data_IF_814586226431
#
_entry.id   IF_814586226431
#
_cell.length_a   1.000
_cell.length_b   1.000
_cell.length_c   1.000
_cell.angle_alpha   90.00
_cell.angle_beta   90.00
_cell.angle_gamma   90.00
#
_symmetry.space_group_name_H-M   'P 1'
#
loop_
_entity.id
_entity.type
_entity.pdbx_description
1 polymer ?
#
# COMPACT_ATOMS: atom_id res chain seq x y z
N UNK A 1 -17.15 59.20 40.99
CA UNK A 1 -16.04 58.46 41.13
C UNK A 1 -15.99 56.86 40.66
N UNK A 2 -15.33 56.96 39.51
CA UNK A 2 -15.47 55.73 38.69
C UNK A 2 -14.08 55.18 38.55
N UNK A 3 -13.62 53.92 39.17
CA UNK A 3 -12.37 53.19 39.69
C UNK A 3 -11.38 53.07 38.78
N UNK A 4 -10.19 54.10 38.93
CA UNK A 4 -9.03 53.43 37.52
C UNK A 4 -9.08 52.03 38.19
N UNK A 5 -9.22 50.91 37.64
CA UNK A 5 -9.22 49.85 38.24
C UNK A 5 -9.24 48.46 36.47
N UNK A 6 -9.16 49.78 35.49
CA UNK A 6 -8.54 49.13 33.68
C UNK A 6 -7.65 49.09 33.21
N UNK A 7 -6.34 49.89 33.87
CA UNK A 7 -5.02 49.72 33.18
C UNK A 7 -3.84 48.86 33.20
N UNK A 8 -4.47 48.16 34.08
CA UNK A 8 -2.95 47.33 34.09
C UNK A 8 -3.43 45.57 33.50
N UNK A 9 -4.10 45.32 32.26
CA UNK A 9 -4.53 44.26 31.55
C UNK A 9 -3.86 44.17 30.47
N UNK A 10 -3.39 45.82 29.88
CA UNK A 10 -3.16 45.73 28.24
C UNK A 10 -1.87 45.31 28.54
N UNK A 11 -0.74 45.18 29.23
CA UNK A 11 0.74 45.16 29.03
C UNK A 11 0.92 43.73 29.30
N UNK A 12 -0.06 42.62 29.84
CA UNK A 12 0.22 41.15 30.11
C UNK A 12 -0.02 40.24 28.77
N UNK A 13 -1.08 40.99 27.78
CA UNK A 13 -1.19 40.05 26.52
C UNK A 13 -0.62 40.46 25.91
N UNK A 14 0.61 41.67 25.66
CA UNK A 14 1.67 41.97 24.58
C UNK A 14 2.74 40.61 25.36
N UNK A 15 3.26 40.84 26.17
CA UNK A 15 4.51 39.56 26.26
C UNK A 15 4.04 38.47 26.40
N UNK A 16 2.42 37.69 26.42
CA UNK A 16 1.88 36.41 25.65
C UNK A 16 2.40 35.84 24.21
N UNK A 17 2.54 37.30 23.18
CA UNK A 17 2.25 37.18 21.87
C UNK A 17 3.58 36.75 21.04
N UNK A 18 4.97 36.51 21.98
CA UNK A 18 6.15 36.34 21.52
C UNK A 18 7.06 35.42 21.13
N UNK A 19 6.14 34.34 21.21
CA UNK A 19 6.78 32.44 20.88
C UNK A 19 5.62 32.49 19.91
N UNK A 20 5.67 32.54 18.33
CA UNK A 20 5.47 31.74 17.05
C UNK A 20 7.00 31.98 16.46
N UNK A 21 7.58 31.26 16.19
CA UNK A 21 8.75 31.42 15.75
C UNK A 21 8.13 30.78 14.08
N UNK A 22 8.65 31.39 13.17
CA UNK A 22 8.08 31.90 11.50
C UNK A 22 8.41 29.84 11.79
N UNK A 23 7.58 29.00 10.97
CA UNK A 23 7.82 27.80 10.33
C UNK A 23 8.50 28.23 8.81
N UNK A 24 10.14 27.96 8.92
CA UNK A 24 10.43 28.02 7.83
C UNK A 24 9.14 27.63 6.53
N UNK A 25 8.88 27.99 5.56
CA UNK A 25 8.36 27.53 4.38
C UNK A 25 8.60 26.39 3.72
N UNK A 26 7.92 24.90 4.16
CA UNK A 26 8.15 23.60 3.46
C UNK A 26 8.70 24.32 2.02
N UNK A 27 10.03 23.74 1.39
CA UNK A 27 9.91 24.03 0.26
C UNK A 27 9.25 23.13 -0.28
N UNK A 28 8.26 23.89 -1.74
CA UNK A 28 7.53 22.56 -2.37
C UNK A 28 8.78 22.40 -3.69
N UNK A 29 9.58 21.32 -3.21
CA UNK A 29 10.38 20.53 -4.10
C UNK A 29 9.11 20.16 -5.09
N UNK A 30 9.31 20.64 -5.86
CA UNK A 30 8.16 19.95 -7.10
C UNK A 30 8.33 18.71 -7.41
N UNK A 31 7.49 18.31 -8.97
CA UNK A 31 7.15 16.43 -8.38
C UNK A 31 9.01 16.00 -8.76
N UNK A 32 9.51 14.98 -8.08
CA UNK A 32 10.26 15.13 -7.78
C UNK A 32 10.77 14.51 -9.57
N UNK A 33 12.36 15.05 -10.36
CA UNK A 33 12.57 14.56 -11.26
C UNK A 33 12.67 12.96 -11.52
N UNK A 34 12.35 12.75 -13.01
CA UNK A 34 11.67 11.16 -13.14
C UNK A 34 13.14 10.42 -14.28
N UNK A 35 13.91 9.93 -12.13
CA UNK A 35 15.34 9.83 -12.24
C UNK A 35 15.47 8.12 -13.01
N UNK A 36 16.33 8.12 -13.55
CA UNK A 36 16.19 6.72 -14.49
C UNK A 36 16.41 5.58 -13.73
N UNK A 37 16.81 5.42 -12.48
CA UNK A 37 16.47 4.55 -11.49
C UNK A 37 15.23 4.42 -11.17
N UNK A 38 13.99 5.19 -11.10
CA UNK A 38 12.79 4.94 -10.89
C UNK A 38 12.13 4.37 -12.65
N UNK A 39 12.71 4.50 -13.46
CA UNK A 39 12.33 4.18 -14.55
C UNK A 39 12.33 2.20 -15.03
N UNK A 40 11.42 1.71 -14.48
CA UNK A 40 11.50 0.36 -14.90
C UNK A 40 11.96 -0.21 -16.43
N UNK A 41 13.18 -1.00 -16.65
CA UNK A 41 13.51 -1.46 -18.15
C UNK A 41 12.24 -2.31 -18.27
N UNK A 42 12.32 -2.87 -19.77
CA UNK A 42 11.27 -3.29 -20.39
C UNK A 42 11.22 -4.67 -20.32
N UNK A 43 9.73 -5.28 -19.18
CA UNK A 43 9.51 -5.69 -19.04
C UNK A 43 9.53 -7.47 -20.50
N UNK A 44 10.07 -8.36 -20.14
CA UNK A 44 10.22 -9.36 -21.08
C UNK A 44 9.45 -10.38 -20.48
N UNK A 45 8.44 -10.97 -21.30
CA UNK A 45 7.70 -12.22 -20.98
C UNK A 45 8.84 -13.59 -19.93
N UNK A 46 9.09 -14.14 -19.72
CA UNK A 46 9.62 -15.44 -19.20
C UNK A 46 11.17 -15.57 -19.02
N UNK A 47 11.69 -13.83 -18.82
CA UNK A 47 12.98 -13.65 -18.46
C UNK A 47 12.66 -12.98 -16.72
N UNK A 48 13.38 -13.94 -15.93
CA UNK A 48 13.52 -13.48 -14.62
C UNK A 48 14.63 -12.65 -14.07
N UNK A 49 14.62 -11.78 -14.46
CA UNK A 49 16.18 -10.83 -14.30
C UNK A 49 16.06 -10.34 -12.65
N UNK A 50 17.29 -11.82 -12.21
CA UNK A 50 17.67 -11.12 -10.74
C UNK A 50 19.00 -10.25 -11.04
N UNK A 51 19.45 -9.32 -10.17
CA UNK A 51 20.85 -8.68 -10.53
C UNK A 51 21.31 -9.72 -9.80
N UNK A 52 22.66 -9.81 -10.02
CA UNK A 52 23.61 -11.08 -10.30
C UNK A 52 23.84 -10.80 -8.52
N UNK A 53 23.96 -9.91 -7.50
CA UNK A 53 23.68 -9.87 -5.77
C UNK A 53 22.75 -10.35 -5.32
N UNK A 54 21.43 -10.65 -5.56
CA UNK A 54 20.07 -10.60 -5.93
C UNK A 54 19.64 -9.78 -4.76
N UNK A 55 20.09 -8.57 -4.83
CA UNK A 55 19.32 -7.32 -4.06
C UNK A 55 17.85 -6.83 -4.88
N UNK A 56 18.22 -6.86 -6.13
CA UNK A 56 17.55 -6.39 -7.52
C UNK A 56 16.10 -7.72 -7.53
N UNK A 57 14.97 -7.25 -7.02
CA UNK A 57 13.78 -8.06 -7.20
C UNK A 57 13.39 -7.95 -8.81
N UNK A 58 13.49 -8.90 -9.34
CA UNK A 58 12.66 -8.99 -10.35
C UNK A 58 11.37 -9.95 -9.67
N UNK A 59 10.26 -9.19 -9.23
CA UNK A 59 8.43 -9.78 -9.38
C UNK A 59 8.76 -10.43 -10.66
N UNK A 60 7.30 -11.61 -10.53
CA UNK A 60 6.62 -11.64 -11.89
C UNK A 60 6.38 -10.56 -11.82
N UNK A 61 6.76 -9.77 -13.05
CA UNK A 61 6.38 -8.08 -13.30
C UNK A 61 5.46 -8.43 -14.07
N UNK A 62 3.87 -8.43 -14.28
CA UNK A 62 2.96 -8.40 -14.89
C UNK A 62 3.16 -7.19 -15.74
N UNK A 63 3.43 -6.13 -15.66
CA UNK A 63 3.31 -4.88 -16.33
C UNK A 63 3.76 -3.93 -16.21
N UNK A 64 4.78 -2.79 -16.85
CA UNK A 64 5.15 -1.64 -16.33
C UNK A 64 4.92 -0.73 -15.49
N UNK A 65 4.77 -1.14 -14.22
CA UNK A 65 4.14 0.03 -13.10
C UNK A 65 5.70 0.15 -12.06
N UNK A 66 4.98 1.23 -11.14
CA UNK A 66 6.30 1.70 -10.41
C UNK A 66 5.82 0.64 -8.94
N UNK A 67 7.00 -0.49 -8.48
CA UNK A 67 6.36 -0.94 -7.80
C UNK A 67 7.67 -1.03 -6.52
N UNK A 68 7.57 -0.98 -5.35
CA UNK A 68 8.55 -1.16 -4.28
C UNK A 68 9.82 -2.13 -4.49
N UNK A 69 10.82 -1.45 -4.19
CA UNK A 69 12.18 -2.06 -4.24
C UNK A 69 12.22 -2.89 -2.83
N UNK A 70 12.97 -3.99 -2.53
CA UNK A 70 13.04 -4.92 -1.57
C UNK A 70 13.78 -4.11 -0.34
N UNK A 71 14.18 -3.28 -0.26
CA UNK A 71 14.60 -2.29 0.96
C UNK A 71 13.37 -1.27 0.89
N UNK A 72 12.50 -1.07 0.64
CA UNK A 72 11.66 0.26 0.38
C UNK A 72 10.43 -0.72 1.44
N UNK A 73 9.99 -1.71 0.69
CA UNK A 73 9.07 -2.75 1.40
C UNK A 73 9.47 -2.77 2.57
N UNK A 74 10.79 -3.69 3.32
CA UNK A 74 11.53 -3.43 4.49
C UNK A 74 11.28 -2.53 5.25
N UNK A 75 11.41 -1.24 4.46
CA UNK A 75 11.58 0.26 5.24
C UNK A 75 9.76 0.44 5.70
N UNK A 76 8.61 0.11 4.83
CA UNK A 76 7.47 0.29 4.81
C UNK A 76 6.94 -0.91 6.20
N UNK A 77 7.68 -2.17 6.01
CA UNK A 77 7.11 -3.03 6.82
C UNK A 77 7.42 -2.41 8.09
N UNK A 78 9.18 -1.88 8.54
CA UNK A 78 9.38 -1.34 9.50
C UNK A 78 8.50 -0.40 10.38
N UNK A 79 7.81 0.44 9.46
CA UNK A 79 6.87 1.67 9.84
C UNK A 79 5.55 0.95 10.46
N UNK A 80 5.46 -0.18 9.47
CA UNK A 80 4.04 -0.51 10.22
C UNK A 80 4.04 -1.17 11.51
N UNK A 81 5.27 -2.05 11.65
CA UNK A 81 5.40 -2.50 13.12
C UNK A 81 5.98 -1.95 14.10
N UNK A 82 6.76 -0.46 13.45
CA UNK A 82 6.52 0.40 14.65
C UNK A 82 5.13 1.38 15.09
N UNK A 83 4.40 1.40 14.75
CA UNK A 83 3.31 1.63 15.03
C UNK A 83 2.43 0.41 15.34
N UNK A 84 2.63 -0.71 15.55
CA UNK A 84 1.86 -2.00 15.92
C UNK A 84 2.03 -2.05 17.90
N UNK A 85 0.80 -2.73 17.98
CA UNK A 85 1.25 -3.06 19.63
C UNK A 85 2.54 -3.84 20.05
N UNK A 86 3.14 -3.58 21.05
CA UNK A 86 4.26 -4.41 21.45
C UNK A 86 3.87 -5.37 22.06
N UNK A 87 3.02 -5.92 22.22
CA UNK A 87 2.72 -7.56 23.03
C UNK A 87 2.79 -9.06 21.93
N UNK A 88 3.02 -8.25 20.85
CA UNK A 88 3.02 -9.61 19.81
C UNK A 88 4.63 -9.54 19.68
N UNK A 89 4.76 -11.21 18.75
CA UNK A 89 6.23 -11.18 17.90
C UNK A 89 6.14 -10.74 16.78
N UNK A 90 6.51 -9.76 16.05
CA UNK A 90 6.46 -9.58 14.84
C UNK A 90 7.95 -10.71 13.98
N UNK A 91 7.42 -10.80 12.47
CA UNK A 91 8.78 -10.94 11.61
C UNK A 91 9.91 -9.99 11.82
N UNK A 92 11.29 -10.21 11.42
CA UNK A 92 11.99 -9.17 11.53
C UNK A 92 11.85 -8.35 10.39
N UNK A 93 11.95 -9.56 9.02
CA UNK A 93 12.14 -8.63 7.60
C UNK A 93 10.78 -9.55 6.60
N UNK A 94 10.83 -8.47 6.03
CA UNK A 94 9.70 -9.32 4.91
C UNK A 94 10.58 -9.78 3.22
N UNK A 95 10.50 -10.64 2.41
CA UNK A 95 11.20 -11.13 1.51
C UNK A 95 9.58 -10.42 0.47
N UNK A 96 10.03 -9.95 -1.10
CA UNK A 96 8.52 -9.75 -2.26
C UNK A 96 9.13 -11.18 -3.21
N UNK A 97 7.83 -11.71 -3.64
CA UNK A 97 8.18 -12.49 -4.40
C UNK A 97 7.10 -12.55 -5.60
N UNK A 98 6.07 -11.70 -5.78
CA UNK A 98 5.91 -11.39 -6.98
C UNK A 98 4.63 -10.22 -6.55
N UNK A 99 4.36 -9.41 -7.47
CA UNK A 99 3.56 -8.06 -7.10
C UNK A 99 3.02 -7.32 -8.91
N UNK A 100 1.68 -7.55 -8.36
CA UNK A 100 0.78 -6.89 -9.21
C UNK A 100 -0.12 -5.69 -8.89
N UNK A 101 -0.16 -4.91 -10.43
CA UNK A 101 -0.89 -3.46 -9.98
C UNK A 101 -2.45 -3.72 -9.52
N UNK A 102 -2.82 -2.74 -8.71
CA UNK A 102 -3.79 -2.51 -7.80
C UNK A 102 -4.01 -3.11 -6.21
N UNK A 103 -4.57 -3.08 -5.65
CA UNK A 103 -5.08 -3.51 -4.30
C UNK A 103 -5.53 -4.88 -3.82
N UNK A 104 -5.40 -5.87 -3.26
CA UNK A 104 -6.52 -6.59 -2.78
C UNK A 104 -7.35 -6.47 -1.64
N UNK A 105 -8.52 -6.33 -2.31
CA UNK A 105 -9.68 -6.28 -1.46
C UNK A 105 -9.74 -7.45 0.17
N UNK A 106 -9.59 -7.03 0.80
CA UNK A 106 -9.90 -8.43 2.31
C UNK A 106 -11.36 -8.86 2.19
N UNK A 107 -12.34 -8.21 1.56
CA UNK A 107 -13.66 -9.04 1.75
C UNK A 107 -13.83 -9.93 0.98
N UNK A 108 -13.74 -9.32 -0.27
CA UNK A 108 -14.14 -9.76 -1.79
C UNK A 108 -12.90 -10.67 -2.65
N UNK A 109 -11.70 -10.31 -1.60
CA UNK A 109 -10.44 -11.44 -2.25
C UNK A 109 -10.33 -11.09 -3.76
N UNK A 110 -10.59 -9.51 -4.08
CA UNK A 110 -10.27 -9.36 -5.36
C UNK A 110 -9.43 -8.07 -5.69
N UNK A 111 -8.76 -8.34 -6.46
CA UNK A 111 -7.74 -7.29 -7.04
C UNK A 111 -8.26 -5.89 -7.81
N UNK A 112 -8.64 -4.66 -7.18
CA UNK A 112 -8.93 -3.59 -8.23
C UNK A 112 -7.76 -2.73 -8.48
N UNK A 113 -7.96 -1.96 -9.57
CA UNK A 113 -6.55 -0.55 -9.99
C UNK A 113 -7.56 -0.25 -9.43
N UNK A 114 -6.19 0.97 -8.72
CA UNK A 114 -6.56 2.53 -8.04
C UNK A 114 -5.89 3.40 -9.03
N UNK A 115 -6.67 4.26 -9.08
CA UNK A 115 -5.53 6.04 -9.52
C UNK A 115 -3.91 5.84 -8.88
N UNK A 116 -2.69 6.11 -9.37
CA UNK A 116 -1.65 5.95 -8.41
C UNK A 116 -0.62 4.34 -7.72
N UNK A 117 0.25 4.85 -7.58
CA UNK A 117 0.91 3.73 -7.28
C UNK A 117 0.19 2.99 -6.16
N UNK A 118 -0.29 1.88 -6.65
CA UNK A 118 -0.89 0.69 -5.45
C UNK A 118 -0.79 -0.78 -6.02
N UNK A 119 -0.02 -1.32 -5.62
CA UNK A 119 0.47 -2.85 -6.02
C UNK A 119 0.13 -3.69 -4.37
N UNK A 120 -0.10 -4.83 -4.79
CA UNK A 120 -0.32 -6.24 -4.15
C UNK A 120 0.54 -6.55 -4.65
N UNK A 121 1.15 -7.52 -3.89
CA UNK A 121 2.34 -8.39 -3.47
C UNK A 121 2.50 -9.94 -2.49
N UNK A 122 2.65 -10.81 -3.29
CA UNK A 122 2.99 -11.98 -2.57
C UNK A 122 4.51 -11.79 -1.63
N UNK A 123 4.56 -11.84 -0.19
CA UNK A 123 5.58 -11.21 0.49
C UNK A 123 5.66 -12.49 1.97
N UNK A 124 6.75 -12.86 1.40
CA UNK A 124 7.14 -13.95 2.94
C UNK A 124 8.08 -13.38 4.16
N UNK A 125 7.41 -13.26 5.17
CA UNK A 125 7.68 -13.15 6.55
C UNK A 125 8.71 -13.84 7.26
N UNK A 126 9.96 -13.14 7.63
CA UNK A 126 11.50 -13.67 7.62
C UNK A 126 11.49 -13.48 9.55
N UNK A 127 11.89 -14.19 10.13
CA UNK A 127 13.18 -14.31 11.41
C UNK A 127 14.19 -13.76 11.45
N UNK A 128 15.09 -13.31 12.53
CA UNK A 128 15.97 -12.93 12.70
C UNK A 128 17.02 -13.53 11.54
N UNK A 129 17.23 -14.76 11.74
CA UNK A 129 18.10 -15.66 10.60
C UNK A 129 17.69 -15.63 9.33
N UNK A 130 16.93 -15.09 8.85
CA UNK A 130 16.50 -14.89 7.49
C UNK A 130 15.67 -16.22 7.10
N UNK A 131 15.04 -16.93 8.02
CA UNK A 131 14.03 -18.36 7.74
C UNK A 131 12.48 -17.58 7.84
N UNK A 132 11.75 -18.01 6.87
CA UNK A 132 10.55 -18.15 6.36
C UNK A 132 9.28 -18.69 7.64
N UNK A 133 9.01 -17.71 8.03
CA UNK A 133 7.81 -18.04 9.37
C UNK A 133 6.63 -18.28 8.24
N UNK A 134 6.54 -17.44 7.67
CA UNK A 134 5.24 -17.44 6.92
C UNK A 134 5.27 -16.96 5.44
N UNK A 135 3.82 -17.16 4.85
CA UNK A 135 3.66 -16.26 3.36
C UNK A 135 2.48 -16.25 3.88
N UNK A 136 2.16 -14.06 3.10
CA UNK A 136 1.25 -13.88 3.21
C UNK A 136 1.19 -12.78 1.92
N UNK A 137 -0.11 -12.08 2.03
CA UNK A 137 -0.21 -11.05 1.00
C UNK A 137 -0.55 -9.90 1.32
N UNK A 138 0.07 -8.47 0.97
CA UNK A 138 0.22 -7.53 1.24
C UNK A 138 0.08 -6.32 0.39
N UNK A 139 -0.88 -5.20 0.21
CA UNK A 139 -0.69 -4.25 -0.46
C UNK A 139 0.26 -3.23 0.09
N UNK A 140 1.02 -2.38 -1.16
CA UNK A 140 1.95 -1.93 -1.13
C UNK A 140 1.15 -0.14 -1.15
N UNK A 141 1.03 0.68 -0.86
CA UNK A 141 0.68 2.18 -1.58
C UNK A 141 2.00 3.12 -1.33
N UNK A 142 1.77 4.11 -2.64
CA UNK A 142 2.75 4.88 -2.65
C UNK A 142 2.19 6.20 -2.00
N UNK A 143 2.74 7.01 -0.88
CA UNK A 143 1.98 8.44 -0.33
C UNK A 143 2.89 8.82 0.45
N UNK A 144 3.14 10.51 -0.01
CA UNK A 144 4.48 10.72 0.74
C UNK A 144 5.72 11.44 0.58
N UNK A 145 6.30 10.77 -0.80
CA UNK A 145 6.75 10.41 -1.11
C UNK A 145 7.37 8.65 -0.60
N UNK A 146 6.89 7.56 -0.51
CA UNK A 146 7.15 6.90 0.55
C UNK A 146 6.12 5.24 0.55
N UNK A 147 6.53 4.32 0.01
CA UNK A 147 6.05 3.51 0.03
C UNK A 147 5.39 2.84 1.56
N UNK A 148 4.31 2.57 1.63
CA UNK A 148 3.44 2.44 3.04
C UNK A 148 2.92 0.65 2.50
N UNK A 149 3.11 -0.18 4.08
CA UNK A 149 2.32 -1.98 3.89
C UNK A 149 0.88 -1.51 4.69
N UNK A 150 0.67 -2.20 3.71
CA UNK A 150 -0.85 -2.71 4.63
C UNK A 150 -1.38 -4.11 4.59
N UNK A 151 -1.30 -4.54 5.65
CA UNK A 151 -1.66 -6.39 5.72
C UNK A 151 -3.11 -6.37 5.30
N UNK A 152 -3.36 -7.79 4.46
CA UNK A 152 -4.32 -7.93 4.32
C UNK A 152 -4.50 -9.56 4.62
N UNK A 153 -6.06 -9.67 5.14
CA UNK A 153 -6.29 -11.04 5.86
C UNK A 153 -7.84 -11.14 4.78
N UNK A 154 -7.53 -11.69 3.72
CA UNK A 154 -8.46 -11.84 2.90
C UNK A 154 -9.41 -13.47 3.08
N UNK A 155 -10.85 -13.35 3.34
CA UNK A 155 -11.09 -15.04 3.47
C UNK A 155 -10.28 -16.06 2.67
N UNK A 156 -9.82 -16.97 3.23
CA UNK A 156 -9.15 -18.37 2.87
C UNK A 156 -9.97 -19.23 1.81
N UNK A 157 -11.60 -19.09 1.93
CA UNK A 157 -12.33 -19.73 1.52
C UNK A 157 -13.42 -18.88 0.67
N UNK A 158 -13.42 -19.36 -0.52
CA UNK A 158 -14.69 -18.44 -1.45
C UNK A 158 -15.76 -18.50 -0.35
N UNK A 159 -16.63 -16.96 -0.40
CA UNK A 159 -17.79 -17.51 0.68
C UNK A 159 -18.69 -18.12 -0.55
N UNK A 160 -19.59 -19.19 0.21
CA UNK A 160 -20.56 -19.65 -0.38
C UNK A 160 -21.49 -19.01 -1.58
N UNK A 161 -21.80 -17.34 -1.07
CA UNK A 161 -22.38 -16.78 -1.86
C UNK A 161 -21.84 -16.61 -3.54
N UNK A 162 -20.56 -17.03 -3.41
CA UNK A 162 -19.76 -16.25 -4.33
C UNK A 162 -19.07 -17.64 -5.62
N UNK A 163 -20.00 -18.88 -4.97
CA UNK A 163 -20.17 -20.22 -5.64
C UNK A 163 -21.56 -19.77 -6.64
N UNK A 164 -21.76 -18.74 -8.13
CA UNK A 164 -22.81 -18.56 -8.68
C UNK A 164 -23.37 -19.54 -8.47
N UNK A 165 -24.97 -19.72 -8.22
CA UNK A 165 -25.70 -20.71 -8.65
C UNK A 165 -25.98 -20.40 -10.12
N UNK A 166 -25.11 -21.31 -10.80
CA UNK A 166 -24.90 -21.49 -11.94
C UNK A 166 -26.72 -20.90 -12.71
N UNK A 167 -26.91 -20.03 -13.58
CA UNK A 167 -27.72 -19.97 -14.31
C UNK A 167 -28.16 -20.80 -14.79
N UNK A 168 -29.48 -21.66 -14.91
CA UNK A 168 -30.05 -22.76 -15.60
C UNK A 168 -29.41 -22.68 -16.64
N UNK A 169 -28.84 -23.93 -17.23
CA UNK A 169 -28.59 -23.46 -19.01
C UNK A 169 -29.73 -24.00 -19.67
N UNK A 170 -30.71 -22.78 -20.23
CA UNK A 170 -31.73 -23.37 -21.14
C UNK A 170 -30.73 -23.35 -22.52
N UNK A 171 -31.11 -25.21 -21.86
CA UNK A 171 -31.22 -26.01 -23.28
C UNK A 171 -32.11 -25.99 -24.52
N UNK A 172 -32.71 -24.85 -24.17
CA UNK A 172 -33.76 -24.79 -25.58
C UNK A 172 -33.93 -23.15 -25.82
N UNK A 173 -32.34 -22.65 -25.93
CA UNK A 173 -32.33 -21.35 -26.05
C UNK A 173 -32.40 -20.90 -27.48
N UNK A 174 -32.68 -21.78 -28.09
CA UNK A 174 -33.03 -21.75 -29.62
C UNK A 174 -33.84 -21.87 -30.47
N UNK A 175 -35.06 -22.05 -29.25
CA UNK A 175 -36.37 -22.54 -29.65
C UNK A 175 -36.96 -19.88 -29.71
N UNK A 176 -37.56 -20.21 -31.19
CA UNK A 176 -38.39 -18.91 -31.25
C UNK A 176 -39.29 -18.92 -30.50
N UNK A 177 -39.75 -17.34 -29.99
CA UNK A 177 -40.78 -16.80 -29.07
C UNK A 177 -40.90 -17.02 -27.47
N UNK A 178 -39.53 -17.88 -26.45
CA UNK A 178 -39.30 -17.80 -25.17
C UNK A 178 -38.72 -16.31 -24.79
N UNK A 179 -39.34 -15.88 -23.77
CA UNK A 179 -38.93 -14.67 -22.97
C UNK A 179 -37.27 -15.20 -22.32
N UNK A 180 -36.62 -14.73 -23.15
CA UNK A 180 -34.93 -14.74 -22.58
C UNK A 180 -34.70 -13.51 -21.33
N UNK A 181 -34.99 -14.36 -20.26
CA UNK A 181 -34.65 -13.72 -18.99
C UNK A 181 -33.06 -13.35 -18.79
N UNK A 182 -33.02 -12.28 -18.20
CA UNK A 182 -31.15 -11.85 -17.81
C UNK A 182 -30.97 -12.38 -16.94
#
# INVERSE_FOLDING_TARGET
MIRASHILFAPLLIVLAGCAAPAASVADLGPPAPEALFSPERVKPGRLEYAPDRSTFAPLLTERFPYPTQPEANAAYRRLIAAAPSDRSYASSIWLFGCKPGALDEQTARVTRYRGPVVHCATDFLDASGRRLRRETANFYYYGAIWNMQPVYPPRVAAPWRNRERSPQDVWWWVPGRPRYE
#
